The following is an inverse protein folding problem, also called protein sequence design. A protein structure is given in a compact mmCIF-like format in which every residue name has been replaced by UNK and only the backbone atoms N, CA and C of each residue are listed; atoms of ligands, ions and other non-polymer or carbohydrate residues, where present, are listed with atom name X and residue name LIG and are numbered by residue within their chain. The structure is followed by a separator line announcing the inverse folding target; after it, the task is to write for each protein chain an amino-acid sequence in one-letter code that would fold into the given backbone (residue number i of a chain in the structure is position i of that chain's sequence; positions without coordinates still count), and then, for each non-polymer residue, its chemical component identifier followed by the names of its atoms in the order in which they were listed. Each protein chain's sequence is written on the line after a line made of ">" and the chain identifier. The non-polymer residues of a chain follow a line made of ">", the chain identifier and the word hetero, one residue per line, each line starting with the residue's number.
data_IF_237531634936
#
_entry.id   IF_237531634936
#
_cell.length_a   1.000
_cell.length_b   1.000
_cell.length_c   1.000
_cell.angle_alpha   90.00
_cell.angle_beta   90.00
_cell.angle_gamma   90.00
#
_symmetry.space_group_name_H-M   'P 1'
#
loop_
_entity.id
_entity.type
_entity.pdbx_description
1 polymer ?
#
# COMPACT_ATOMS: atom_id res chain seq x y z
N UNK A 1 18.58 34.38 -2.00
CA UNK A 1 17.40 34.43 -2.34
C UNK A 1 16.31 34.09 -2.07
N UNK A 2 15.38 34.86 -1.71
CA UNK A 2 14.42 35.24 -0.86
C UNK A 2 12.77 34.47 -1.24
N UNK A 3 12.94 32.78 -1.80
CA UNK A 3 11.86 32.31 -1.97
C UNK A 3 10.90 32.04 -1.10
N UNK A 4 9.62 32.27 -1.77
CA UNK A 4 8.32 31.69 -1.22
C UNK A 4 8.10 30.03 -0.71
N UNK A 5 8.27 29.34 0.53
CA UNK A 5 8.16 27.81 0.76
C UNK A 5 6.49 27.82 0.32
N UNK A 6 5.80 28.55 0.64
CA UNK A 6 4.31 28.00 -0.19
C UNK A 6 4.37 27.68 -1.84
N UNK A 7 5.30 28.38 -2.14
CA UNK A 7 5.05 28.14 -4.00
C UNK A 7 6.37 27.16 -4.58
N UNK A 8 7.08 26.47 -3.57
CA UNK A 8 8.27 25.40 -3.79
C UNK A 8 7.70 24.16 -3.52
N UNK A 9 7.06 23.20 -4.26
CA UNK A 9 6.31 22.22 -4.45
C UNK A 9 7.02 21.16 -3.55
N UNK A 10 8.37 20.99 -3.07
CA UNK A 10 9.10 19.62 -2.47
C UNK A 10 8.69 19.81 -1.24
N UNK A 11 8.32 21.09 -0.60
CA UNK A 11 8.53 21.66 1.04
C UNK A 11 7.12 20.96 1.40
N UNK A 12 7.18 20.84 3.20
CA UNK A 12 6.16 20.59 3.60
C UNK A 12 4.88 22.04 3.86
N UNK A 13 5.50 22.86 3.81
CA UNK A 13 4.38 23.99 3.78
C UNK A 13 3.49 24.33 2.13
N UNK A 14 4.52 24.19 1.04
CA UNK A 14 3.80 23.60 -0.32
C UNK A 14 2.18 22.67 0.03
N UNK A 15 2.85 21.24 0.39
CA UNK A 15 2.29 20.19 0.64
C UNK A 15 1.00 20.41 1.17
N UNK A 16 1.11 21.23 2.40
CA UNK A 16 0.12 21.33 3.49
C UNK A 16 -0.94 22.33 3.29
N UNK A 17 -0.58 23.46 2.46
CA UNK A 17 -1.52 24.48 1.45
C UNK A 17 -2.36 23.84 0.53
N UNK A 18 -1.19 23.25 -0.46
CA UNK A 18 -2.11 21.92 -1.99
C UNK A 18 -2.98 21.03 -1.18
N UNK A 19 -3.31 20.60 -0.14
CA UNK A 19 -4.08 19.23 0.17
C UNK A 19 -2.72 17.94 -0.08
N UNK A 20 -1.86 17.98 -0.03
CA UNK A 20 -1.29 16.74 -0.25
C UNK A 20 -0.75 15.84 0.71
N UNK A 21 -1.03 16.25 2.05
CA UNK A 21 -0.95 15.99 3.54
C UNK A 21 -2.64 16.06 4.22
N UNK A 22 -2.04 15.40 4.94
CA UNK A 22 -3.50 15.35 6.16
C UNK A 22 -2.93 16.38 6.94
N UNK A 23 -3.92 17.70 7.19
CA UNK A 23 -4.06 18.90 7.69
C UNK A 23 -4.60 18.73 8.98
N UNK A 24 -5.91 18.51 8.88
CA UNK A 24 -6.69 18.56 9.78
C UNK A 24 -6.94 17.69 10.48
N UNK A 25 -6.32 16.63 11.56
CA UNK A 25 -6.54 15.81 12.60
C UNK A 25 -6.15 15.69 13.65
N UNK A 26 -7.25 15.09 14.99
CA UNK A 26 -6.87 14.92 16.22
C UNK A 26 -5.69 14.58 17.16
N UNK A 27 -4.66 14.21 15.75
CA UNK A 27 -3.20 13.03 16.52
C UNK A 27 -2.37 14.51 16.48
N UNK A 28 -2.61 15.42 15.33
CA UNK A 28 -1.55 16.53 15.29
C UNK A 28 -1.75 17.41 16.59
N UNK A 29 -2.49 17.66 17.21
CA UNK A 29 -3.11 18.18 18.44
C UNK A 29 -1.65 17.71 19.86
N UNK A 30 -1.33 16.25 19.67
CA UNK A 30 -0.45 16.21 20.89
C UNK A 30 0.74 17.04 20.66
N UNK A 31 1.08 17.33 19.19
CA UNK A 31 2.13 18.01 19.67
C UNK A 31 2.26 19.87 20.09
N UNK A 32 0.71 19.91 20.60
CA UNK A 32 1.15 21.54 21.41
C UNK A 32 2.12 21.60 21.71
N UNK A 33 2.67 23.11 21.88
CA UNK A 33 3.88 23.48 22.73
C UNK A 33 3.21 24.37 24.17
N UNK A 34 3.77 23.06 25.25
CA UNK A 34 2.95 23.80 26.52
C UNK A 34 4.20 24.76 26.88
N UNK A 35 3.52 25.71 27.42
CA UNK A 35 4.29 27.20 27.94
C UNK A 35 4.49 26.73 29.41
N UNK A 36 3.90 26.18 29.65
CA UNK A 36 3.96 25.68 31.60
C UNK A 36 4.04 24.62 32.00
N UNK A 37 5.30 24.75 32.59
CA UNK A 37 6.03 23.16 32.78
C UNK A 37 5.23 22.50 33.91
N UNK A 38 5.21 20.85 34.22
CA UNK A 38 4.52 20.53 35.09
C UNK A 38 5.57 19.60 35.69
N UNK A 39 5.45 19.56 37.32
CA UNK A 39 6.01 18.83 38.00
C UNK A 39 6.40 17.33 37.62
N UNK A 40 7.50 16.82 37.63
CA UNK A 40 8.04 15.51 37.40
C UNK A 40 7.01 14.04 37.87
N UNK A 41 6.33 13.44 37.76
CA UNK A 41 5.47 11.85 38.22
C UNK A 41 6.09 11.03 37.08
N UNK A 42 6.98 9.92 37.88
CA UNK A 42 7.25 8.95 36.83
C UNK A 42 5.93 8.15 36.00
N UNK A 43 4.96 8.13 36.53
CA UNK A 43 3.70 7.25 35.95
C UNK A 43 3.23 8.46 34.97
N UNK A 44 3.33 9.90 35.01
CA UNK A 44 3.21 10.41 33.96
C UNK A 44 3.83 10.48 32.85
N UNK A 45 5.49 10.41 32.77
CA UNK A 45 6.33 10.28 32.07
C UNK A 45 5.96 8.71 31.29
N UNK A 46 5.96 7.33 32.11
CA UNK A 46 5.23 6.56 31.31
C UNK A 46 4.45 5.91 30.88
N UNK A 47 2.84 6.41 31.03
CA UNK A 47 2.02 6.71 29.96
C UNK A 47 2.09 7.84 29.10
N UNK A 48 2.51 8.44 28.83
CA UNK A 48 3.25 9.70 27.81
C UNK A 48 4.26 8.74 26.78
N UNK A 49 5.04 8.33 27.22
CA UNK A 49 5.82 7.16 26.11
C UNK A 49 4.95 6.19 25.69
N UNK A 50 4.08 5.40 26.49
CA UNK A 50 3.65 4.76 25.77
C UNK A 50 2.29 5.11 24.43
N UNK A 51 1.45 6.74 25.20
CA UNK A 51 0.74 7.21 24.21
C UNK A 51 1.35 7.79 23.06
N UNK A 52 2.80 7.88 23.15
CA UNK A 52 3.48 8.67 21.88
C UNK A 52 3.66 7.74 20.84
N UNK A 53 4.13 6.58 21.09
CA UNK A 53 3.88 5.30 20.25
C UNK A 53 2.85 4.98 19.48
N UNK A 54 1.69 5.02 20.37
CA UNK A 54 0.37 4.77 19.55
C UNK A 54 -0.29 5.85 19.09
N UNK A 55 0.16 7.48 19.28
CA UNK A 55 -0.53 8.04 18.37
C UNK A 55 0.03 8.20 17.01
N UNK A 56 1.66 7.48 16.99
CA UNK A 56 2.21 7.82 16.01
C UNK A 56 2.02 6.48 14.85
N UNK A 57 1.45 5.99 15.46
CA UNK A 57 0.99 4.02 14.70
C UNK A 57 -0.49 4.86 13.91
N UNK A 58 -1.02 5.27 15.03
CA UNK A 58 -2.52 5.78 14.47
C UNK A 58 -2.23 7.06 13.13
N UNK A 59 -1.55 8.07 13.31
CA UNK A 59 -1.33 9.06 12.50
C UNK A 59 -0.72 8.48 11.15
N UNK A 60 0.28 7.24 11.39
CA UNK A 60 0.64 6.69 9.89
C UNK A 60 -0.76 6.10 9.04
N UNK A 61 -1.47 5.31 9.96
CA UNK A 61 -2.44 4.95 9.28
C UNK A 61 -3.32 5.60 8.94
N UNK A 62 -3.76 6.92 9.52
CA UNK A 62 -4.40 7.99 8.80
C UNK A 62 -3.86 8.67 7.67
N UNK A 63 -3.02 8.56 7.94
CA UNK A 63 -1.90 9.66 6.46
C UNK A 63 -2.20 8.35 5.37
N UNK A 64 -1.98 7.01 5.74
CA UNK A 64 -1.82 6.09 4.74
C UNK A 64 -3.40 6.53 3.91
N UNK A 65 -4.02 6.11 4.85
CA UNK A 65 -5.56 6.20 4.26
C UNK A 65 -6.02 7.69 3.55
N UNK A 66 -5.39 8.75 3.82
CA UNK A 66 -5.56 10.23 2.93
C UNK A 66 -5.00 9.63 2.02
N UNK A 67 -3.77 9.51 1.62
CA UNK A 67 -2.73 8.99 0.30
C UNK A 67 -4.05 8.03 -0.44
N UNK A 68 -4.13 6.99 -0.34
CA UNK A 68 -5.13 5.87 -1.02
C UNK A 68 -6.03 6.90 -1.42
N UNK A 69 -7.19 7.38 -0.88
CA UNK A 69 -8.48 8.32 -1.12
C UNK A 69 -8.36 9.20 -2.02
N UNK A 70 -6.82 9.57 -1.87
CA UNK A 70 -6.39 10.84 -2.85
C UNK A 70 -5.47 10.43 -4.18
N UNK A 71 -5.45 9.14 -4.37
CA UNK A 71 -4.71 8.35 -4.97
C UNK A 71 -5.86 7.71 -5.80
N UNK A 72 -6.81 7.09 -5.75
CA UNK A 72 -8.29 6.45 -5.66
C UNK A 72 -8.77 6.35 -7.34
N UNK A 73 -8.31 7.91 -7.84
CA UNK A 73 -9.04 8.03 -9.25
C UNK A 73 -7.90 8.26 -10.71
N UNK A 74 -6.49 7.60 -10.11
CA UNK A 74 -5.31 7.26 -10.66
C UNK A 74 -5.38 6.52 -12.21
N UNK A 75 -5.91 5.16 -11.49
CA UNK A 75 -6.20 4.39 -12.25
C UNK A 75 -7.08 4.60 -13.57
N UNK A 76 -8.23 5.08 -13.12
CA UNK A 76 -9.23 5.34 -14.17
C UNK A 76 -8.68 6.11 -15.29
N UNK A 77 -8.01 7.18 -15.46
CA UNK A 77 -7.02 7.97 -15.49
C UNK A 77 -6.43 7.54 -16.82
N UNK A 78 -5.19 6.74 -16.16
CA UNK A 78 -4.42 5.65 -16.57
C UNK A 78 -5.41 5.08 -17.58
N UNK A 79 -5.82 4.23 -17.16
CA UNK A 79 -6.75 3.10 -18.53
C UNK A 79 -7.20 4.16 -19.66
N UNK A 80 -8.08 5.25 -19.44
CA UNK A 80 -8.44 6.04 -20.33
C UNK A 80 -6.90 6.63 -20.78
N UNK A 81 -5.82 6.73 -20.88
CA UNK A 81 -5.05 7.56 -21.44
C UNK A 81 -4.46 6.51 -22.29
N UNK A 82 -4.37 4.50 -21.96
CA UNK A 82 -3.33 3.50 -21.75
C UNK A 82 -4.25 3.33 -23.12
N UNK A 83 -5.89 3.35 -23.03
CA UNK A 83 -6.89 3.09 -24.44
C UNK A 83 -6.83 4.22 -25.44
N UNK A 84 -6.50 5.11 -25.14
CA UNK A 84 -5.98 6.13 -26.24
C UNK A 84 -4.50 6.30 -26.91
N UNK A 85 -3.89 5.73 -26.13
CA UNK A 85 -2.63 5.64 -26.71
C UNK A 85 -2.67 4.35 -27.86
N UNK A 86 -3.19 3.11 -27.29
CA UNK A 86 -3.78 1.90 -28.19
C UNK A 86 -4.33 2.38 -29.13
N UNK A 87 -5.31 3.20 -29.52
CA UNK A 87 -6.12 3.73 -30.82
C UNK A 87 -5.45 4.70 -31.39
N UNK A 88 -4.34 5.58 -31.18
CA UNK A 88 -3.97 6.41 -31.48
C UNK A 88 -2.28 5.31 -32.46
N UNK A 89 -1.95 4.52 -31.90
CA UNK A 89 -0.51 3.79 -31.99
C UNK A 89 -0.86 2.42 -32.78
N UNK A 90 -1.99 2.22 -33.25
CA UNK A 90 -2.31 0.98 -33.70
C UNK A 90 -1.65 -0.03 -34.63
N UNK A 91 -0.86 1.01 -35.72
CA UNK A 91 0.50 0.60 -36.10
C UNK A 91 1.59 -0.32 -35.91
N UNK A 92 1.84 0.81 -34.36
CA UNK A 92 2.84 -0.06 -33.55
C UNK A 92 2.72 -1.67 -33.07
N UNK A 93 1.68 -1.65 -33.16
CA UNK A 93 1.15 -3.22 -32.37
C UNK A 93 1.69 -4.31 -33.51
N UNK A 94 2.73 -5.61 -32.63
CA UNK A 94 3.10 -6.38 -33.61
C UNK A 94 1.63 -7.35 -34.21
N UNK A 95 1.61 -7.96 -35.20
CA UNK A 95 0.50 -8.49 -36.02
C UNK A 95 0.28 -10.08 -35.17
N UNK A 96 0.52 -9.94 -33.77
CA UNK A 96 0.51 -11.04 -32.95
C UNK A 96 -1.30 -10.96 -32.94
N UNK A 97 -1.69 -10.14 -32.95
CA UNK A 97 -3.24 -9.77 -33.05
C UNK A 97 -3.97 -11.16 -33.82
N UNK A 98 -3.54 -11.06 -34.58
CA UNK A 98 -3.93 -12.78 -35.77
C UNK A 98 -3.89 -13.52 -34.89
N UNK A 99 -3.12 -14.23 -34.03
CA UNK A 99 -2.32 -15.39 -33.62
C UNK A 99 -3.53 -15.50 -32.63
N UNK A 100 -3.65 -14.29 -31.51
CA UNK A 100 -4.46 -14.61 -30.56
C UNK A 100 -5.27 -14.63 -30.57
N UNK A 101 -6.15 -14.17 -31.58
CA UNK A 101 -7.79 -14.38 -32.60
C UNK A 101 -7.90 -15.81 -33.13
N UNK A 102 -6.94 -16.62 -33.07
CA UNK A 102 -7.01 -18.14 -34.06
C UNK A 102 -6.77 -18.95 -32.58
N UNK A 103 -6.14 -18.92 -31.18
CA UNK A 103 -5.91 -19.58 -30.26
C UNK A 103 -6.82 -18.35 -29.62
N UNK A 104 -8.13 -19.34 -29.01
CA UNK A 104 -9.21 -18.52 -28.83
C UNK A 104 -8.65 -18.12 -26.62
N UNK A 105 -9.33 -16.78 -26.71
CA UNK A 105 -8.21 -16.17 -25.72
C UNK A 105 -8.58 -16.88 -23.94
N UNK A 106 -7.94 -17.15 -23.66
CA UNK A 106 -7.87 -17.93 -22.03
C UNK A 106 -9.28 -16.89 -21.52
N UNK A 107 -9.93 -17.54 -21.08
CA UNK A 107 -10.60 -17.15 -19.76
C UNK A 107 -9.68 -16.32 -19.04
N UNK A 108 -10.02 -14.94 -18.86
CA UNK A 108 -9.51 -14.52 -17.59
C UNK A 108 -10.39 -14.40 -16.55
N UNK A 109 -9.72 -15.15 -15.38
CA UNK A 109 -10.91 -15.46 -13.96
C UNK A 109 -10.74 -13.70 -13.77
N UNK A 110 -12.14 -13.63 -12.98
CA UNK A 110 -12.20 -11.93 -12.48
C UNK A 110 -11.62 -11.90 -11.17
N UNK A 111 -10.47 -13.29 -11.17
CA UNK A 111 -9.80 -13.08 -9.35
C UNK A 111 -8.77 -12.38 -9.27
N UNK A 112 -8.32 -11.35 -10.25
CA UNK A 112 -7.07 -10.44 -10.25
C UNK A 112 -7.14 -8.73 -9.61
N UNK A 113 -8.59 -8.82 -9.14
CA UNK A 113 -8.81 -7.45 -8.43
C UNK A 113 -8.89 -7.95 -6.98
N UNK A 114 -7.84 -7.74 -6.85
CA UNK A 114 -7.11 -7.18 -5.14
C UNK A 114 -6.64 -7.94 -4.18
N UNK A 115 -4.96 -7.29 -4.41
CA UNK A 115 -4.17 -7.31 -3.40
C UNK A 115 -2.98 -6.63 -3.72
N UNK A 116 -2.57 -5.21 -3.23
CA UNK A 116 -1.19 -4.81 -3.33
C UNK A 116 -0.82 -5.13 -1.41
N UNK A 117 -0.96 -6.00 -1.04
CA UNK A 117 -0.60 -6.90 0.27
C UNK A 117 0.40 -7.76 -0.03
N UNK A 118 1.37 -7.82 -0.50
CA UNK A 118 2.30 -8.57 -0.78
C UNK A 118 4.12 -7.89 -1.11
N UNK A 119 4.30 -6.79 -0.25
CA UNK A 119 5.44 -6.24 -0.24
C UNK A 119 6.59 -6.77 0.80
N UNK A 120 6.06 -7.89 1.32
CA UNK A 120 7.05 -8.98 2.23
C UNK A 120 7.41 -10.48 1.93
N UNK A 121 8.12 -11.16 1.62
CA UNK A 121 7.95 -12.71 1.22
C UNK A 121 7.92 -13.17 2.86
N UNK A 122 6.93 -13.12 3.22
CA UNK A 122 7.32 -14.10 4.67
C UNK A 122 6.00 -15.27 3.64
N UNK A 123 7.18 -16.51 3.72
CA UNK A 123 6.80 -18.06 2.69
C UNK A 123 5.69 -18.82 3.45
N UNK A 124 4.18 -18.39 3.72
CA UNK A 124 3.26 -19.23 4.24
C UNK A 124 2.90 -20.43 3.62
N UNK A 125 3.35 -21.71 3.56
CA UNK A 125 3.29 -22.69 2.81
C UNK A 125 1.58 -23.00 2.59
N UNK A 126 0.95 -22.74 1.61
CA UNK A 126 -0.47 -22.85 1.23
C UNK A 126 -1.34 -24.32 1.49
N UNK A 127 -2.72 -24.54 1.93
CA UNK A 127 -2.87 -25.94 2.81
C UNK A 127 -2.72 -27.37 2.14
N UNK A 128 -2.62 -26.84 0.42
CA UNK A 128 -2.69 -27.94 -0.19
C UNK A 128 -1.07 -28.78 -0.25
N UNK A 129 0.07 -28.02 0.01
CA UNK A 129 1.30 -28.12 -0.25
C UNK A 129 1.90 -28.82 1.44
N UNK A 130 1.23 -28.12 2.37
CA UNK A 130 1.62 -28.96 3.77
C UNK A 130 0.78 -30.22 3.64
N UNK A 131 -0.88 -30.67 3.16
CA UNK A 131 -1.35 -31.75 2.59
C UNK A 131 -0.59 -32.91 1.94
N UNK A 132 0.11 -31.92 1.22
CA UNK A 132 1.04 -32.69 0.14
C UNK A 132 2.02 -33.63 1.04
N UNK A 133 2.91 -32.76 1.32
CA UNK A 133 4.23 -32.99 2.14
C UNK A 133 4.00 -33.99 3.19
N UNK A 134 2.80 -34.47 3.84
CA UNK A 134 2.04 -35.13 4.85
C UNK A 134 2.02 -36.42 4.16
N UNK A 135 0.77 -36.54 3.15
CA UNK A 135 0.97 -37.75 2.53
C UNK A 135 2.17 -38.58 2.27
N UNK A 136 3.34 -37.61 1.73
CA UNK A 136 4.93 -38.20 1.39
C UNK A 136 5.20 -38.43 2.36
N UNK A 137 5.52 -38.21 3.64
CA UNK A 137 5.85 -38.77 4.46
C UNK A 137 4.80 -39.86 5.15
N UNK A 138 3.38 -40.18 5.30
CA UNK A 138 2.89 -41.12 5.73
C UNK A 138 3.26 -42.16 4.09
N UNK A 139 3.98 -41.69 3.17
CA UNK A 139 3.81 -42.88 1.72
C UNK A 139 5.57 -43.78 2.29
N UNK A 140 6.38 -42.60 2.90
CA UNK A 140 7.94 -42.97 3.07
C UNK A 140 7.45 -44.24 3.89
N UNK A 141 6.92 -43.56 5.75
CA UNK A 141 6.84 -44.76 6.58
C UNK A 141 6.57 -46.07 6.59
N UNK A 142 5.74 -45.59 5.38
CA UNK A 142 4.97 -47.32 5.08
C UNK A 142 5.52 -48.26 4.35
N UNK A 143 6.91 -47.99 3.36
CA UNK A 143 7.92 -48.48 3.16
C UNK A 143 8.83 -48.99 3.82
N UNK A 144 9.26 -48.77 5.24
CA UNK A 144 10.37 -49.03 5.64
C UNK A 144 10.00 -50.30 6.91
N UNK A 145 9.26 -50.91 6.79
CA UNK A 145 8.04 -52.22 6.97
C UNK A 145 9.08 -53.28 6.57
N UNK A 146 10.11 -53.76 6.68
CA UNK A 146 10.35 -55.05 6.06
C UNK A 146 11.63 -55.08 6.50
#
# INVERSE_FOLDING_TARGET
>A
MKRNPRKLKWTKAFRKSANKEMIVDSTLSFAARRNTPTRYSRDLVATTLKTMQRVSEIQARREMAFYKRRMAGNTSVRRAADRKLVEENQHMLPEVRARISEVGAPEMDEVDAVSVEAAYPIALPTRQAARKLRQQAQSQDAMDIE
#
